data_IF_815846093826
#
_entry.id   IF_815846093826
#
_cell.length_a   1.000
_cell.length_b   1.000
_cell.length_c   1.000
_cell.angle_alpha   90.00
_cell.angle_beta   90.00
_cell.angle_gamma   90.00
#
_symmetry.space_group_name_H-M   'P 1'
#
loop_
_entity.id
_entity.type
_entity.pdbx_description
1 polymer ?
#
# COMPACT_ATOMS: atom_id res chain seq x y z
N UNK A 1 -3.21 -30.15 20.82
CA UNK A 1 -2.25 -29.24 20.31
C UNK A 1 -2.84 -28.40 19.50
N UNK A 2 -2.33 -27.02 19.91
CA UNK A 2 -2.43 -25.92 18.06
C UNK A 2 -4.54 -25.47 18.05
N UNK A 3 -4.55 -24.51 18.64
CA UNK A 3 -5.79 -23.85 18.47
C UNK A 3 -5.45 -21.97 18.44
N UNK A 4 -3.96 -22.33 18.34
CA UNK A 4 -3.74 -20.60 18.65
C UNK A 4 -3.12 -19.74 17.50
N UNK A 5 -3.27 -20.23 16.28
CA UNK A 5 -3.06 -19.75 14.83
C UNK A 5 -3.87 -18.77 14.11
N UNK A 6 -5.61 -19.09 14.40
CA UNK A 6 -6.76 -18.61 14.12
C UNK A 6 -6.73 -17.15 14.03
N UNK A 7 -6.69 -16.48 15.22
CA UNK A 7 -6.66 -15.15 15.63
C UNK A 7 -5.91 -14.18 15.04
N UNK A 8 -4.36 -14.62 15.26
CA UNK A 8 -3.04 -13.86 14.44
C UNK A 8 -3.28 -14.15 12.98
N UNK A 9 -3.62 -14.84 12.29
CA UNK A 9 -3.75 -14.97 10.86
C UNK A 9 -4.63 -13.97 10.26
N UNK A 10 -5.88 -14.12 11.04
CA UNK A 10 -6.92 -13.00 11.02
C UNK A 10 -6.55 -11.43 11.21
N UNK A 11 -5.57 -11.33 11.93
CA UNK A 11 -5.02 -9.41 12.49
C UNK A 11 -4.17 -9.51 11.45
N UNK A 12 -3.32 -10.14 10.87
CA UNK A 12 -1.84 -10.33 9.91
C UNK A 12 -2.57 -10.11 8.49
N UNK A 13 -3.92 -10.48 8.29
CA UNK A 13 -4.38 -10.66 6.77
C UNK A 13 -5.53 -8.91 6.69
N UNK A 14 -5.76 -8.76 7.86
CA UNK A 14 -6.83 -7.10 8.28
C UNK A 14 -5.31 -6.67 8.30
N UNK A 15 -4.46 -6.46 8.74
CA UNK A 15 -3.30 -5.70 8.53
C UNK A 15 -2.75 -5.25 7.22
N UNK A 16 -2.76 -6.13 6.50
CA UNK A 16 -2.46 -6.29 5.35
C UNK A 16 -3.60 -5.22 4.36
N UNK A 17 -4.96 -5.71 4.78
CA UNK A 17 -5.83 -5.01 3.87
C UNK A 17 -5.59 -3.65 3.94
N UNK A 18 -5.50 -3.05 5.23
CA UNK A 18 -5.48 -1.95 5.57
C UNK A 18 -4.22 -0.89 4.90
N UNK A 19 -3.24 -1.78 5.14
CA UNK A 19 -1.86 -1.40 4.78
C UNK A 19 -2.29 -0.84 3.09
N UNK A 20 -2.55 -2.49 1.93
CA UNK A 20 -3.03 -1.92 0.86
C UNK A 20 -3.95 -0.88 0.24
N UNK A 21 -5.24 -0.88 1.06
CA UNK A 21 -6.28 0.41 0.76
C UNK A 21 -5.73 1.75 1.31
N UNK A 22 -4.97 2.28 2.43
CA UNK A 22 -4.01 3.23 2.30
C UNK A 22 -2.94 3.77 1.55
N UNK A 23 -2.58 2.85 0.94
CA UNK A 23 -1.59 2.90 0.11
C UNK A 23 -2.12 3.37 -1.51
N UNK A 24 -3.24 2.42 -1.92
CA UNK A 24 -4.10 2.87 -2.58
C UNK A 24 -4.67 4.17 -2.85
N UNK A 25 -5.15 4.20 -1.69
CA UNK A 25 -6.27 5.94 -1.29
C UNK A 25 -4.62 6.92 -1.47
N UNK A 26 -3.57 6.99 -1.19
CA UNK A 26 -2.61 7.92 -1.14
C UNK A 26 -2.29 7.77 -2.75
N UNK A 27 -2.08 6.65 -3.86
CA UNK A 27 -1.55 6.33 -5.00
C UNK A 27 -2.79 7.20 -5.79
N UNK A 28 -3.97 7.30 -5.31
CA UNK A 28 -4.87 7.78 -6.28
C UNK A 28 -4.69 9.34 -5.74
N UNK A 29 -4.55 9.92 -5.22
CA UNK A 29 -4.70 11.34 -4.72
C UNK A 29 -3.47 11.66 -5.67
N UNK A 30 -2.37 11.56 -5.09
CA UNK A 30 -1.14 12.06 -5.75
C UNK A 30 -1.20 11.65 -7.28
N UNK A 31 -1.57 10.87 -7.73
CA UNK A 31 -1.81 10.45 -9.11
C UNK A 31 -2.58 11.31 -9.32
N UNK A 32 -3.82 11.79 -9.30
CA UNK A 32 -4.69 12.91 -9.82
C UNK A 32 -3.85 14.47 -9.68
N UNK A 33 -3.07 14.26 -8.82
CA UNK A 33 -2.46 15.73 -8.33
C UNK A 33 -1.31 15.70 -9.61
N UNK A 34 -0.77 14.37 -9.99
CA UNK A 34 0.60 14.86 -10.56
C UNK A 34 0.11 14.80 -12.37
N UNK A 35 -1.02 14.58 -12.63
CA UNK A 35 -1.78 14.39 -13.74
C UNK A 35 -2.76 15.60 -13.88
N UNK A 36 -2.98 16.80 -13.02
CA UNK A 36 -3.56 17.73 -12.71
C UNK A 36 -2.03 18.73 -13.05
N UNK A 37 -1.24 18.78 -12.58
CA UNK A 37 -0.32 19.73 -12.97
C UNK A 37 0.44 19.10 -14.02
N UNK A 38 0.37 18.08 -14.56
CA UNK A 38 1.25 17.65 -15.73
C UNK A 38 0.66 18.29 -17.32
N UNK A 39 -1.13 18.20 -16.97
CA UNK A 39 -1.69 18.96 -17.62
C UNK A 39 -2.22 20.48 -17.92
N UNK A 40 -1.80 20.73 -17.05
CA UNK A 40 -1.40 22.21 -16.76
C UNK A 40 -0.12 23.31 -17.60
N UNK A 41 0.81 21.74 -17.80
CA UNK A 41 2.03 22.39 -18.46
C UNK A 41 2.09 22.22 -20.07
N UNK A 42 0.88 21.58 -20.37
CA UNK A 42 0.60 21.22 -21.45
C UNK A 42 -0.14 19.92 -21.48
N UNK A 43 -1.44 19.35 -22.78
CA UNK A 43 -1.88 18.04 -23.24
C UNK A 43 -1.17 17.09 -22.66
N UNK A 44 -1.73 16.27 -22.20
CA UNK A 44 -0.89 14.67 -22.02
C UNK A 44 -1.83 14.03 -22.66
N UNK A 45 -1.06 13.18 -23.69
CA UNK A 45 -1.16 11.87 -24.67
C UNK A 45 -1.58 10.97 -23.75
N UNK A 46 -2.21 9.99 -24.08
CA UNK A 46 -2.64 8.40 -23.57
C UNK A 46 -1.44 7.71 -23.22
N UNK A 47 -0.24 7.71 -23.79
CA UNK A 47 0.83 7.03 -23.78
C UNK A 47 1.67 8.01 -22.14
N UNK A 48 1.47 9.05 -22.35
CA UNK A 48 2.24 9.32 -21.27
C UNK A 48 1.65 9.43 -20.04
N UNK A 49 0.05 9.46 -20.14
CA UNK A 49 -0.55 9.50 -19.04
C UNK A 49 -0.56 7.97 -17.99
N UNK A 50 -0.52 7.05 -19.67
CA UNK A 50 0.20 5.42 -18.60
C UNK A 50 1.16 5.31 -18.30
N UNK A 51 2.18 6.44 -18.75
CA UNK A 51 3.53 6.20 -18.17
C UNK A 51 3.59 6.50 -16.63
N UNK A 52 2.79 7.66 -16.48
CA UNK A 52 2.51 8.21 -14.97
C UNK A 52 2.10 7.11 -14.26
N UNK A 53 0.99 6.54 -14.75
CA UNK A 53 0.16 5.66 -13.80
C UNK A 53 1.01 4.54 -13.37
N UNK A 54 1.70 3.79 -14.06
CA UNK A 54 2.51 2.84 -14.35
C UNK A 54 3.69 3.47 -13.20
N UNK A 55 4.37 4.39 -13.54
CA UNK A 55 5.65 5.02 -12.31
C UNK A 55 4.85 4.73 -10.96
N UNK A 56 3.57 5.41 -11.19
CA UNK A 56 3.01 5.32 -9.60
C UNK A 56 2.83 3.97 -9.01
N UNK A 57 2.30 2.80 -9.40
CA UNK A 57 2.24 1.45 -9.19
C UNK A 57 3.65 0.93 -8.66
N UNK A 58 4.65 0.95 -9.87
CA UNK A 58 5.79 0.67 -9.16
C UNK A 58 6.37 1.42 -7.83
N UNK A 59 6.25 2.68 -7.76
CA UNK A 59 6.90 3.52 -6.42
C UNK A 59 5.82 2.56 -5.46
N UNK A 60 4.62 2.52 -5.37
CA UNK A 60 3.85 1.88 -4.08
C UNK A 60 4.49 0.85 -3.78
N UNK A 61 4.35 -0.56 -4.94
CA UNK A 61 5.05 -1.64 -4.96
C UNK A 61 6.46 -1.41 -4.33
N UNK A 62 6.63 -0.82 -4.42
CA UNK A 62 8.30 -0.46 -4.04
C UNK A 62 7.99 -0.09 -2.51
N UNK A 63 7.69 0.54 -1.92
CA UNK A 63 7.58 1.36 -0.49
C UNK A 63 6.60 0.25 -0.04
N UNK A 64 5.93 -0.47 -0.58
CA UNK A 64 4.68 -1.91 0.44
C UNK A 64 5.69 -3.07 0.32
N UNK A 65 6.92 -3.47 -0.33
CA UNK A 65 7.63 -4.54 -0.25
C UNK A 65 8.19 -4.51 1.08
N UNK A 66 8.55 -3.84 1.53
CA UNK A 66 9.44 -3.95 3.06
C UNK A 66 8.22 -4.48 4.17
N UNK A 67 7.20 -3.23 4.05
CA UNK A 67 6.03 -3.55 5.44
C UNK A 67 5.32 -4.66 5.14
N UNK A 68 4.83 -5.05 3.94
CA UNK A 68 4.26 -6.52 3.87
C UNK A 68 5.69 -7.66 3.88
N UNK A 69 6.92 -7.56 3.96
CA UNK A 69 7.51 -8.52 4.53
C UNK A 69 7.78 -8.91 5.82
N UNK A 70 7.55 -7.38 6.48
CA UNK A 70 8.06 -6.98 8.08
C UNK A 70 6.64 -8.07 8.37
N UNK A 71 5.61 -7.78 7.90
CA UNK A 71 4.75 -8.90 8.49
C UNK A 71 4.50 -10.26 8.16
N UNK A 72 5.04 -10.82 7.04
CA UNK A 72 4.72 -12.27 6.89
C UNK A 72 6.13 -12.67 7.82
N UNK A 73 7.61 -12.23 7.88
CA UNK A 73 8.69 -12.54 8.13
C UNK A 73 8.58 -12.02 10.15
N UNK A 74 8.02 -11.35 10.29
CA UNK A 74 8.31 -10.81 12.03
C UNK A 74 7.95 -11.57 12.55
N UNK A 75 9.08 -11.83 13.91
CA UNK A 75 9.16 -13.09 14.88
C UNK A 75 7.49 -13.22 15.69
N UNK A 76 7.18 -11.63 15.85
CA UNK A 76 5.99 -11.33 16.54
C UNK A 76 5.48 -10.70 15.03
N UNK A 77 4.16 -11.75 14.31
CA UNK A 77 3.62 -10.95 13.37
C UNK A 77 2.11 -9.87 14.35
N UNK A 78 2.12 -10.71 15.85
CA UNK A 78 0.65 -10.09 16.39
C UNK A 78 0.94 -8.46 16.76
N UNK A 79 2.46 -8.39 16.81
CA UNK A 79 2.47 -7.01 17.05
C UNK A 79 2.70 -6.02 15.89
N UNK A 80 3.64 -6.77 14.98
CA UNK A 80 3.77 -6.32 13.61
C UNK A 80 1.90 -5.62 13.30
N UNK A 81 0.80 -7.07 12.75
CA UNK A 81 -0.37 -6.28 12.51
C UNK A 81 -0.83 -5.32 13.44
N UNK A 82 -0.69 -4.83 14.63
CA UNK A 82 -1.14 -4.14 15.48
C UNK A 82 -0.55 -2.75 15.08
N UNK A 83 0.76 -3.03 14.82
CA UNK A 83 1.67 -1.50 14.90
C UNK A 83 1.06 -0.72 13.40
N UNK A 84 0.76 -1.70 12.63
CA UNK A 84 0.27 -1.10 10.89
C UNK A 84 -1.81 -1.02 11.46
N UNK A 85 -2.40 -1.31 12.29
CA UNK A 85 -3.04 -0.70 12.64
C UNK A 85 -3.39 0.57 13.33
N UNK A 86 -2.78 0.70 13.89
CA UNK A 86 -2.49 1.40 14.69
C UNK A 86 -2.00 2.85 14.46
N UNK A 87 -1.06 2.58 13.09
CA UNK A 87 -0.87 3.82 12.13
C UNK A 87 -1.88 4.47 11.18
N UNK A 88 -2.48 3.33 10.93
CA UNK A 88 -3.38 4.07 9.93
C UNK A 88 -4.70 3.46 10.16
N UNK A 89 -5.19 3.54 11.68
CA UNK A 89 -6.69 3.64 12.25
C UNK A 89 -7.20 5.14 11.71
#
# INVERSE_FOLDING_TARGET
MAVQDEPESTGVATARDRLDREAAAVRTEQLEQALSKLREEGDLTDEQRAAVEALSERLVDGLLAAPRAGLCDSADRAAAARTVLELFD
#
